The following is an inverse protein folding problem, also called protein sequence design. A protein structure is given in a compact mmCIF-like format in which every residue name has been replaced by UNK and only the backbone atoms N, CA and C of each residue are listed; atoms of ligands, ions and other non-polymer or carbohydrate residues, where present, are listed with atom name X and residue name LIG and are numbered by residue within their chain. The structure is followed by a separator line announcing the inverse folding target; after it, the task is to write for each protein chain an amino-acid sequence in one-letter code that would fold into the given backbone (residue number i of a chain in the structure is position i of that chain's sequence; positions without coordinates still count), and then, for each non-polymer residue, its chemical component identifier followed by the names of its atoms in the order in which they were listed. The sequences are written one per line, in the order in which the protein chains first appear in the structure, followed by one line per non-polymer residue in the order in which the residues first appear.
data_IF_705150351311
#
_entry.id   IF_705150351311
#
_cell.length_a   1.000
_cell.length_b   1.000
_cell.length_c   1.000
_cell.angle_alpha   90.00
_cell.angle_beta   90.00
_cell.angle_gamma   90.00
#
_symmetry.space_group_name_H-M   'P 1'
#
loop_
_entity.id
_entity.type
_entity.pdbx_description
1 polymer ?
#
# COMPACT_ATOMS: atom_id res chain seq x y z
N UNK A 1 5.45 28.19 3.51
CA UNK A 1 4.77 27.70 2.93
C UNK A 1 3.04 27.28 3.41
N UNK A 2 2.33 27.82 2.37
CA UNK A 2 1.16 27.67 2.78
C UNK A 2 0.57 26.56 3.22
N UNK A 3 -0.57 26.50 4.09
CA UNK A 3 -0.83 25.06 4.46
C UNK A 3 -1.54 24.47 4.04
N UNK A 4 -1.52 23.50 2.79
CA UNK A 4 -1.93 22.96 2.10
C UNK A 4 -3.58 22.64 1.82
N UNK A 5 -3.42 22.06 3.26
CA UNK A 5 -5.55 22.58 3.22
C UNK A 5 -5.74 22.85 4.47
N UNK A 6 -5.97 24.28 5.04
CA UNK A 6 -6.60 24.57 6.08
C UNK A 6 -7.64 22.99 7.01
N UNK A 7 -6.82 22.66 8.11
CA UNK A 7 -7.67 21.63 9.02
C UNK A 7 -8.85 21.24 8.69
N UNK A 8 -9.74 22.43 8.76
CA UNK A 8 -11.04 22.55 8.55
C UNK A 8 -12.03 22.09 7.50
N UNK A 9 -10.83 22.90 6.10
CA UNK A 9 -11.54 22.40 4.63
C UNK A 9 -11.06 20.81 4.81
N UNK A 10 -10.18 20.32 5.28
CA UNK A 10 -9.90 18.66 4.89
C UNK A 10 -10.97 18.16 6.02
N UNK A 11 -11.70 18.56 7.44
CA UNK A 11 -12.63 18.14 8.09
C UNK A 11 -13.78 18.31 7.20
N UNK A 12 -13.82 19.90 6.30
CA UNK A 12 -15.27 19.59 6.06
C UNK A 12 -15.90 18.64 4.66
N UNK A 13 -14.54 18.61 3.82
CA UNK A 13 -14.60 17.71 3.03
C UNK A 13 -14.90 16.04 3.03
N UNK A 14 -14.29 16.00 4.27
CA UNK A 14 -14.24 14.24 4.32
C UNK A 14 -15.28 14.11 5.21
N UNK A 15 -16.28 14.99 5.72
CA UNK A 15 -17.92 15.11 6.19
C UNK A 15 -18.53 15.04 5.10
N UNK A 16 -18.61 15.78 4.17
CA UNK A 16 -19.29 16.14 3.21
C UNK A 16 -19.15 14.53 2.46
N UNK A 17 -18.06 14.17 2.01
CA UNK A 17 -18.05 12.40 1.56
C UNK A 17 -18.30 11.88 2.29
N UNK A 18 -18.49 11.70 3.61
CA UNK A 18 -19.30 10.69 4.27
C UNK A 18 -20.85 10.58 4.32
N UNK A 19 -21.07 11.96 4.19
CA UNK A 19 -23.02 12.50 4.26
C UNK A 19 -23.37 11.92 2.95
N UNK A 20 -22.39 12.01 1.67
CA UNK A 20 -22.69 11.58 0.63
C UNK A 20 -22.92 9.87 0.24
N UNK A 21 -21.57 9.29 1.15
CA UNK A 21 -21.69 8.17 0.87
C UNK A 21 -23.00 7.52 1.77
N UNK A 22 -23.52 8.30 2.75
CA UNK A 22 -24.61 7.81 3.47
C UNK A 22 -25.85 7.69 3.23
N UNK A 23 -25.99 8.80 2.08
CA UNK A 23 -27.28 8.80 1.31
C UNK A 23 -28.15 7.88 0.01
N UNK A 24 -26.59 6.97 -0.06
CA UNK A 24 -26.98 5.99 -1.57
C UNK A 24 -27.14 4.70 -0.86
N UNK A 25 -28.35 4.18 -1.19
CA UNK A 25 -28.74 2.78 -0.75
C UNK A 25 -28.62 1.60 -1.78
N UNK A 26 -27.99 1.72 -2.68
CA UNK A 26 -27.09 1.16 -3.83
C UNK A 26 -25.84 0.10 -3.15
N UNK A 27 -26.02 -1.31 -3.69
CA UNK A 27 -25.41 -1.85 -3.16
C UNK A 27 -23.47 -1.17 -3.24
N UNK A 28 -23.78 -0.90 -4.56
CA UNK A 28 -22.26 -0.46 -4.72
C UNK A 28 -21.96 0.96 -4.07
N UNK A 29 -23.33 1.65 -3.72
CA UNK A 29 -23.07 2.96 -2.95
C UNK A 29 -22.53 2.38 -1.52
N UNK A 30 -23.35 0.86 -1.04
CA UNK A 30 -23.01 0.81 0.00
C UNK A 30 -21.20 -0.15 0.21
N UNK A 31 -20.70 0.10 -0.85
CA UNK A 31 -19.46 -0.45 -1.01
C UNK A 31 -18.47 0.99 -1.01
N UNK A 32 -18.93 2.16 -1.80
CA UNK A 32 -17.91 3.00 -1.61
C UNK A 32 -18.21 3.90 -0.67
N UNK A 33 -18.94 3.36 0.67
CA UNK A 33 -19.14 4.17 1.69
C UNK A 33 -18.44 3.24 2.54
N UNK A 34 -17.81 1.91 2.33
CA UNK A 34 -17.32 0.92 3.67
C UNK A 34 -15.98 1.52 2.47
N UNK A 35 -15.41 1.41 1.85
CA UNK A 35 -13.90 2.07 1.16
C UNK A 35 -13.67 3.31 1.35
N UNK A 36 -14.76 4.13 1.45
CA UNK A 36 -14.26 5.58 1.67
C UNK A 36 -14.35 5.69 3.21
N UNK A 37 -14.75 5.21 3.83
CA UNK A 37 -14.43 5.16 5.49
C UNK A 37 -13.34 4.78 5.68
N UNK A 38 -12.46 3.91 4.99
CA UNK A 38 -11.27 3.15 5.64
C UNK A 38 -10.28 3.66 5.23
N UNK A 39 -10.21 4.76 3.97
CA UNK A 39 -9.40 5.89 3.00
C UNK A 39 -9.62 6.90 4.06
N UNK A 40 -10.55 7.64 4.26
CA UNK A 40 -10.51 9.15 4.64
C UNK A 40 -10.08 8.69 6.77
N UNK A 41 -10.18 7.58 7.14
CA UNK A 41 -9.66 7.21 8.43
C UNK A 41 -7.72 6.83 8.14
N UNK A 42 -7.52 6.12 7.08
CA UNK A 42 -6.34 5.80 6.94
C UNK A 42 -5.41 7.57 6.50
N UNK A 43 -6.27 8.62 6.04
CA UNK A 43 -5.57 9.60 5.91
C UNK A 43 -5.40 10.92 6.94
N UNK A 44 -6.72 10.14 8.08
CA UNK A 44 -6.10 11.09 9.63
C UNK A 44 -5.36 10.57 10.36
N UNK A 45 -4.77 9.27 10.08
CA UNK A 45 -3.59 8.73 10.48
C UNK A 45 -2.46 8.74 10.24
N UNK A 46 -2.57 9.07 8.62
CA UNK A 46 -1.45 9.33 8.08
C UNK A 46 -0.37 10.63 7.92
N UNK A 47 -1.09 11.78 8.53
CA UNK A 47 -0.88 13.05 8.97
C UNK A 47 -0.53 12.71 10.31
N UNK A 48 -0.96 12.00 11.34
CA UNK A 48 -0.28 11.91 12.37
C UNK A 48 1.20 10.89 12.24
N UNK A 49 1.46 10.46 11.29
CA UNK A 49 2.43 9.51 10.91
C UNK A 49 2.50 8.03 11.41
N UNK A 50 1.06 7.60 11.51
CA UNK A 50 1.06 6.38 12.44
C UNK A 50 0.38 5.44 11.18
N UNK A 51 1.86 5.17 10.66
CA UNK A 51 2.12 4.15 9.43
C UNK A 51 1.55 2.63 9.53
N UNK A 52 1.82 2.39 10.68
CA UNK A 52 1.08 0.92 10.97
C UNK A 52 -0.49 0.45 10.71
N UNK A 53 -0.78 1.96 11.65
CA UNK A 53 -2.63 2.09 11.51
C UNK A 53 -3.40 2.13 10.20
N UNK A 54 -2.61 2.82 9.26
CA UNK A 54 -2.64 2.95 8.18
C UNK A 54 -2.87 1.89 7.11
N UNK A 55 -1.99 1.17 7.39
CA UNK A 55 -1.56 -0.50 6.79
C UNK A 55 -2.64 -0.92 7.20
N UNK A 56 -3.05 -1.25 8.03
CA UNK A 56 -4.20 -1.87 9.30
C UNK A 56 -5.63 -1.61 8.14
N UNK A 57 -5.59 0.01 7.97
CA UNK A 57 -6.83 0.28 7.53
C UNK A 57 -7.03 0.31 6.02
N UNK A 58 -6.09 -0.01 5.27
CA UNK A 58 -5.81 0.05 3.90
C UNK A 58 -5.94 -1.16 3.06
N UNK A 59 -5.28 -2.15 3.67
CA UNK A 59 -4.99 -4.17 3.84
C UNK A 59 -6.16 -4.35 3.12
N UNK A 60 -6.98 -4.08 3.75
CA UNK A 60 -8.31 -5.49 4.16
C UNK A 60 -8.97 -5.23 2.49
N UNK A 61 -8.97 -3.57 2.71
CA UNK A 61 -9.70 -3.04 1.01
C UNK A 61 -9.18 -3.20 -0.17
N UNK A 62 -7.99 -3.58 -0.10
CA UNK A 62 -6.90 -3.50 -1.37
C UNK A 62 -7.90 -3.93 -2.29
N UNK A 63 -8.43 -5.05 -2.77
CA UNK A 63 -9.21 -6.06 -3.48
C UNK A 63 -10.02 -5.23 -3.79
N UNK A 64 -10.91 -4.46 -3.39
CA UNK A 64 -12.20 -3.90 -3.06
C UNK A 64 -11.90 -2.54 -3.95
N UNK A 65 -10.76 -2.21 -3.88
CA UNK A 65 -10.61 -0.78 -5.32
C UNK A 65 -10.82 -0.96 -6.19
N UNK A 66 -11.41 -1.96 -7.02
CA UNK A 66 -11.51 -2.22 -8.28
C UNK A 66 -12.85 -1.94 -8.20
N UNK A 67 -13.79 -1.96 -7.10
CA UNK A 67 -15.28 -1.61 -7.14
C UNK A 67 -14.99 -0.13 -7.30
N UNK A 68 -14.37 0.75 -6.63
CA UNK A 68 -14.08 2.15 -7.38
C UNK A 68 -14.14 2.79 -8.25
N UNK A 69 -13.54 1.89 -9.47
CA UNK A 69 -12.50 2.20 -10.68
C UNK A 69 -11.60 1.10 -10.55
N UNK A 70 -11.36 0.27 -11.57
CA UNK A 70 -10.35 -0.67 -11.65
C UNK A 70 -9.40 -0.86 -12.57
N UNK A 71 -8.86 0.40 -13.23
CA UNK A 71 -7.88 0.08 -14.39
C UNK A 71 -6.50 -0.59 -13.52
N UNK A 72 -5.29 -1.54 -14.18
CA UNK A 72 -4.45 -1.89 -13.57
C UNK A 72 -3.61 -0.98 -13.34
N UNK A 73 -3.40 0.45 -14.31
CA UNK A 73 -2.67 1.39 -13.13
C UNK A 73 -3.08 1.96 -12.00
N UNK A 74 -4.71 2.24 -11.58
CA UNK A 74 -4.93 2.33 -10.32
C UNK A 74 -4.90 1.74 -9.31
N UNK A 75 -5.16 0.42 -9.40
CA UNK A 75 -4.86 -0.87 -8.33
C UNK A 75 -3.21 -0.86 -8.40
N UNK A 76 -1.79 -0.98 -9.22
CA UNK A 76 -1.08 -0.82 -9.42
C UNK A 76 -0.34 0.36 -8.21
N UNK A 77 -1.06 1.68 -8.16
CA UNK A 77 -0.49 2.77 -7.41
C UNK A 77 -1.02 2.85 -5.64
N UNK A 78 -2.50 1.99 -5.93
CA UNK A 78 -2.93 1.24 -4.29
C UNK A 78 -1.82 0.56 -4.00
N UNK A 79 -1.71 -0.50 -4.62
CA UNK A 79 0.00 -1.33 -3.88
C UNK A 79 1.40 -0.92 -3.84
N UNK A 80 1.48 0.25 -4.77
CA UNK A 80 2.61 0.90 -4.33
C UNK A 80 2.65 1.66 -3.24
N UNK A 81 1.39 2.50 -2.92
CA UNK A 81 1.16 2.83 -2.06
C UNK A 81 0.83 2.41 -0.58
N UNK A 82 0.50 1.02 -0.33
CA UNK A 82 0.47 0.01 0.19
C UNK A 82 1.99 -0.47 0.76
N UNK A 83 2.89 -0.73 0.01
CA UNK A 83 4.40 -0.87 -0.15
C UNK A 83 4.93 -0.26 1.04
N UNK A 84 4.71 0.80 0.56
CA UNK A 84 5.84 2.38 0.97
C UNK A 84 4.86 2.26 2.31
N UNK A 85 3.80 2.31 2.64
CA UNK A 85 3.47 2.62 4.27
C UNK A 85 3.63 1.69 4.59
N UNK A 86 3.89 0.23 4.15
CA UNK A 86 4.53 -1.13 5.44
C UNK A 86 5.81 -0.97 5.51
N UNK A 87 6.61 -0.27 4.60
CA UNK A 87 8.13 0.11 4.81
C UNK A 87 8.42 0.76 5.51
N UNK A 88 7.53 1.99 6.04
CA UNK A 88 7.73 3.17 6.75
C UNK A 88 7.05 2.76 8.45
N UNK A 89 6.59 1.83 8.22
CA UNK A 89 5.63 0.94 9.67
C UNK A 89 6.86 0.70 10.42
N UNK A 90 7.02 1.31 11.56
CA UNK A 90 7.46 0.24 12.99
C UNK A 90 7.33 -1.28 13.10
N UNK A 91 5.91 -1.29 12.23
CA UNK A 91 5.56 -2.63 12.89
C UNK A 91 6.65 -3.80 11.76
N UNK A 92 6.87 -5.10 13.14
CA UNK A 92 7.68 -6.30 12.72
C UNK A 92 6.96 -7.07 11.67
N UNK A 93 5.26 -7.29 11.75
CA UNK A 93 4.40 -7.69 10.97
C UNK A 93 4.83 -7.25 9.33
N UNK A 94 4.29 -6.27 9.04
CA UNK A 94 4.71 -5.26 7.80
C UNK A 94 6.13 -5.61 7.16
N UNK A 95 6.86 -6.21 8.02
CA UNK A 95 8.01 -5.98 7.26
C UNK A 95 7.70 -7.78 6.61
N UNK A 96 7.21 -8.37 6.95
CA UNK A 96 7.29 -9.45 5.67
C UNK A 96 5.62 -9.10 5.09
N UNK A 97 4.77 -8.43 5.34
CA UNK A 97 3.74 -8.10 4.68
C UNK A 97 4.61 -7.40 3.49
N UNK A 98 5.58 -6.55 3.38
CA UNK A 98 6.48 -5.65 2.37
C UNK A 98 7.07 -6.59 1.85
N UNK A 99 7.54 -8.09 1.61
CA UNK A 99 8.26 -8.67 0.96
C UNK A 99 6.77 -9.62 0.12
N UNK A 100 5.42 -9.84 0.64
CA UNK A 100 4.43 -9.89 -0.13
C UNK A 100 3.92 -9.98 -0.85
N UNK A 101 3.98 -8.00 -1.12
CA UNK A 101 3.40 -6.94 -1.66
C UNK A 101 4.13 -6.69 -2.92
N UNK A 102 5.89 -6.89 -2.78
CA UNK A 102 6.33 -7.02 -3.74
C UNK A 102 6.76 -7.70 -4.78
N UNK A 103 6.33 -9.24 -4.18
CA UNK A 103 6.08 -9.91 -5.29
C UNK A 103 4.94 -10.12 -6.01
N UNK A 104 3.61 -10.12 -5.31
CA UNK A 104 2.50 -9.58 -5.80
C UNK A 104 2.67 -8.79 -7.30
N UNK A 105 3.05 -7.58 -6.75
CA UNK A 105 2.80 -6.66 -7.75
C UNK A 105 3.94 -7.10 -8.82
N UNK A 106 5.35 -7.66 -8.62
CA UNK A 106 6.35 -8.03 -9.90
C UNK A 106 5.24 -8.85 -10.45
N UNK A 107 4.87 -9.88 -10.03
CA UNK A 107 3.88 -11.33 -10.69
C UNK A 107 3.01 -9.87 -11.50
N UNK A 108 2.51 -9.06 -11.08
CA UNK A 108 1.57 -8.26 -12.11
C UNK A 108 2.31 -7.40 -13.00
N UNK A 109 3.47 -7.17 -12.87
CA UNK A 109 3.41 -6.43 -13.84
C UNK A 109 5.04 -6.83 -14.89
N UNK A 110 5.10 -8.49 -14.52
CA UNK A 110 6.29 -9.50 -15.20
C UNK A 110 7.62 -8.69 -14.79
N UNK A 111 7.99 -7.33 -13.83
CA UNK A 111 9.15 -6.83 -13.74
C UNK A 111 9.38 -6.42 -12.35
N UNK A 112 10.34 -6.79 -11.38
CA UNK A 112 11.04 -6.34 -10.63
C UNK A 112 12.32 -5.15 -10.61
N UNK A 113 12.60 -4.96 -11.24
CA UNK A 113 13.83 -4.37 -11.79
C UNK A 113 13.78 -2.78 -11.68
N UNK A 114 12.31 -1.90 -10.55
CA UNK A 114 12.50 -1.00 -10.56
C UNK A 114 13.68 -0.45 -9.86
N UNK A 115 14.30 0.66 -9.70
CA UNK A 115 15.15 1.03 -8.88
C UNK A 115 14.08 1.77 -7.21
N UNK A 116 13.18 2.32 -7.06
CA UNK A 116 12.32 2.41 -6.13
C UNK A 116 11.89 0.54 -5.22
N UNK A 117 11.73 -0.42 -6.21
CA UNK A 117 11.70 -1.43 -5.60
C UNK A 117 12.57 -2.31 -4.65
N UNK A 118 14.09 -1.96 -5.46
CA UNK A 118 15.17 -2.17 -4.31
C UNK A 118 15.39 -1.42 -3.63
N UNK A 119 15.11 -0.24 -3.31
CA UNK A 119 15.81 1.00 -2.49
C UNK A 119 14.29 0.18 -1.28
N UNK A 120 12.85 -0.31 -1.12
CA UNK A 120 12.07 -0.29 -0.75
C UNK A 120 12.51 -1.51 0.18
N UNK A 121 13.03 -2.53 -0.37
CA UNK A 121 13.86 -3.99 -0.20
C UNK A 121 15.29 -3.25 0.92
N UNK A 122 15.67 -3.03 1.00
CA UNK A 122 17.03 -2.46 1.03
C UNK A 122 16.72 -1.50 2.82
N UNK A 123 15.17 -1.05 2.82
CA UNK A 123 15.31 0.00 3.79
C UNK A 123 14.26 -1.14 4.72
N UNK A 124 13.72 -2.34 4.52
CA UNK A 124 13.36 -3.11 5.49
C UNK A 124 14.59 -4.13 5.74
N UNK A 125 15.66 -3.99 5.70
CA UNK A 125 16.50 -4.61 6.23
C UNK A 125 16.94 -5.85 5.23
N UNK A 126 16.54 -6.30 4.64
CA UNK A 126 16.54 -7.48 3.36
C UNK A 126 17.60 -7.02 2.50
N UNK A 127 18.62 -7.54 2.83
CA UNK A 127 19.94 -7.20 1.17
C UNK A 127 19.18 -7.99 0.41
N UNK A 128 19.03 -8.19 -0.40
CA UNK A 128 18.20 -9.03 -1.76
C UNK A 128 18.96 -8.92 -2.55
N UNK A 129 19.42 -10.28 -3.31
CA UNK A 129 20.01 -10.28 -4.38
C UNK A 129 18.43 -10.67 -5.35
N UNK A 130 17.78 -9.95 -5.85
CA UNK A 130 16.47 -10.32 -6.89
C UNK A 130 17.38 -11.49 -7.84
N UNK A 131 17.46 -12.50 -8.21
CA UNK A 131 16.95 -13.73 -8.35
C UNK A 131 15.61 -13.38 -8.99
N UNK A 132 15.74 -13.00 -10.44
CA UNK A 132 14.47 -13.07 -11.39
C UNK A 132 14.09 -14.54 -11.94
N UNK A 133 13.69 -15.46 -10.95
CA UNK A 133 12.88 -16.60 -11.70
C UNK A 133 11.77 -16.35 -12.36
N UNK A 134 12.01 -17.19 -13.61
CA UNK A 134 10.57 -17.38 -14.77
C UNK A 134 8.92 -17.25 -13.86
N UNK A 135 9.19 -17.77 -12.78
CA UNK A 135 7.36 -17.86 -11.87
C UNK A 135 7.44 -17.24 -10.75
N UNK A 136 8.79 -16.55 -10.19
CA UNK A 136 8.96 -16.26 -8.71
C UNK A 136 10.04 -15.09 -8.15
N UNK A 137 10.11 -14.35 -7.59
CA UNK A 137 11.28 -13.95 -7.06
C UNK A 137 11.69 -14.34 -6.02
N UNK A 138 13.24 -14.56 -5.97
CA UNK A 138 13.54 -15.66 -4.91
C UNK A 138 14.26 -14.07 -4.25
N UNK A 139 13.56 -14.17 -2.46
CA UNK A 139 14.55 -13.13 -1.73
C UNK A 139 15.79 -13.82 -1.14
N UNK A 140 16.97 -13.75 -1.60
CA UNK A 140 18.03 -14.29 -0.37
C UNK A 140 18.98 -13.37 -0.01
N UNK A 141 18.90 -13.31 1.15
CA UNK A 141 19.58 -12.60 1.49
C UNK A 141 21.42 -12.62 1.38
N UNK A 142 22.04 -11.54 1.60
CA UNK A 142 23.54 -11.46 1.39
C UNK A 142 24.04 -12.90 2.02
N UNK A 143 23.88 -12.82 3.34
CA UNK A 143 24.79 -13.82 4.08
C UNK A 143 24.05 -15.79 3.62
N UNK A 144 23.06 -16.21 3.07
CA UNK A 144 22.64 -17.22 1.96
C UNK A 144 23.66 -17.30 0.76
N UNK A 145 23.20 -15.84 0.12
CA UNK A 145 23.88 -15.78 -1.45
C UNK A 145 26.12 -16.12 -1.31
N UNK A 146 26.21 -16.05 -0.26
CA UNK A 146 27.51 -15.84 -0.35
C UNK A 146 27.74 -17.48 0.49
N UNK A 147 26.98 -17.95 1.35
CA UNK A 147 26.81 -19.24 1.70
C UNK A 147 26.52 -20.09 0.34
N UNK A 148 26.32 -19.45 -1.25
CA UNK A 148 25.58 -21.09 -1.58
C UNK A 148 26.90 -21.15 -2.76
N UNK A 149 27.81 -19.71 -2.70
CA UNK A 149 29.04 -19.87 -3.88
C UNK A 149 28.54 -19.27 -4.82
N UNK A 150 27.66 -18.43 -4.99
CA UNK A 150 26.81 -17.65 -6.49
C UNK A 150 27.79 -16.04 -6.49
#
# INVERSE_FOLDING_TARGET
MDNFADTAMKKDFSRSLKETAESSDTDIGKSYREIGSCIFAALERFDEGEYAQVVELLYPIRNRTAIAGGSNAQRDIFALLLIHLAVYSNDNQHRELVKRLINERCEMRGSANSRMMKNYLEGVGVGVILLQTPTHILFISPRVYDAMGL
#
